data_IF_549174013663
#
_entry.id   IF_549174013663
#
_cell.length_a   1.000
_cell.length_b   1.000
_cell.length_c   1.000
_cell.angle_alpha   90.00
_cell.angle_beta   90.00
_cell.angle_gamma   90.00
#
_symmetry.space_group_name_H-M   'P 1'
#
loop_
_entity.id
_entity.type
_entity.pdbx_description
1 polymer ?
#
# COMPACT_ATOMS: atom_id res chain seq x y z
N UNK A 1 -17.86 -1.17 33.38
CA UNK A 1 -18.49 -0.75 32.90
C UNK A 1 -19.27 0.91 32.84
N UNK A 2 -18.89 1.57 32.14
CA UNK A 2 -19.10 3.09 32.48
C UNK A 2 -20.18 3.40 31.13
N UNK A 3 -21.36 3.56 31.29
CA UNK A 3 -22.17 4.28 30.01
C UNK A 3 -22.61 5.65 30.20
N UNK A 4 -21.92 6.33 29.21
CA UNK A 4 -22.08 8.00 29.15
C UNK A 4 -22.62 8.58 27.77
N UNK A 5 -24.47 8.97 27.96
CA UNK A 5 -24.80 9.45 26.67
C UNK A 5 -24.03 10.71 25.90
N UNK A 6 -23.64 11.74 26.65
CA UNK A 6 -23.40 12.84 26.20
C UNK A 6 -21.81 13.46 27.74
N UNK A 7 -20.91 14.06 26.85
CA UNK A 7 -19.99 14.76 27.34
C UNK A 7 -18.84 15.55 27.05
N UNK A 8 -19.05 16.98 27.48
CA UNK A 8 -17.80 17.75 26.22
C UNK A 8 -16.04 17.22 26.66
N UNK A 9 -15.85 17.23 28.00
CA UNK A 9 -14.68 16.57 28.03
C UNK A 9 -14.54 15.37 28.93
N UNK A 10 -13.95 14.30 29.08
CA UNK A 10 -14.10 13.14 29.46
C UNK A 10 -12.52 12.84 30.06
N UNK A 11 -11.53 12.70 30.85
CA UNK A 11 -10.27 12.32 31.19
C UNK A 11 -10.59 11.22 32.25
N UNK A 12 -9.58 10.17 31.85
CA UNK A 12 -10.04 8.72 32.49
C UNK A 12 -8.74 8.02 32.53
N UNK A 13 -8.43 7.86 33.57
CA UNK A 13 -6.91 6.67 33.81
C UNK A 13 -7.26 5.18 33.26
N UNK A 14 -8.31 4.74 33.91
CA UNK A 14 -8.49 3.56 33.58
C UNK A 14 -10.32 2.71 33.58
N UNK A 15 -10.63 2.56 32.68
CA UNK A 15 -12.04 1.80 32.60
C UNK A 15 -11.67 0.26 32.03
N UNK A 16 -12.40 -0.90 32.18
CA UNK A 16 -12.38 -2.02 31.59
C UNK A 16 -13.71 -1.77 30.15
N UNK A 17 -14.60 -1.61 30.40
CA UNK A 17 -15.63 -0.82 29.56
C UNK A 17 -16.52 0.23 29.37
N UNK A 18 -15.78 0.90 28.25
CA UNK A 18 -16.70 2.52 28.50
C UNK A 18 -17.51 2.26 27.03
N UNK A 19 -18.54 2.80 27.46
CA UNK A 19 -19.59 3.18 25.85
C UNK A 19 -20.05 4.27 26.27
N UNK A 20 -19.66 5.41 25.11
CA UNK A 20 -20.02 6.65 24.96
C UNK A 20 -20.57 7.16 23.61
N UNK A 21 -21.58 7.90 23.35
CA UNK A 21 -22.59 8.44 22.42
C UNK A 21 -21.85 9.29 21.94
N UNK A 22 -22.13 10.47 22.27
CA UNK A 22 -20.89 11.84 21.98
C UNK A 22 -20.31 12.20 23.18
N UNK A 23 -19.19 12.73 22.37
CA UNK A 23 -18.04 13.58 23.53
C UNK A 23 -17.10 14.19 22.66
N UNK A 24 -16.77 15.29 22.76
CA UNK A 24 -15.88 16.58 22.33
C UNK A 24 -14.90 16.28 22.30
N UNK A 25 -13.97 15.77 23.63
CA UNK A 25 -12.77 15.04 24.14
C UNK A 25 -12.73 14.36 24.77
N UNK A 26 -12.02 13.24 24.00
CA UNK A 26 -11.86 11.85 24.99
C UNK A 26 -10.08 11.71 25.38
N UNK A 27 -9.98 11.72 26.49
CA UNK A 27 -8.64 11.79 27.03
C UNK A 27 -8.16 10.39 28.36
N UNK A 28 -7.91 9.03 27.55
CA UNK A 28 -8.41 7.59 28.50
C UNK A 28 -6.63 7.29 28.05
N UNK A 29 -5.94 7.07 29.40
CA UNK A 29 -4.73 6.22 29.97
C UNK A 29 -5.00 4.72 28.94
N UNK A 30 -5.62 3.28 30.06
CA UNK A 30 -6.39 2.73 29.52
C UNK A 30 -7.53 1.85 29.63
N UNK A 31 -8.05 1.45 28.52
CA UNK A 31 -9.06 0.02 28.50
C UNK A 31 -9.60 -1.03 27.62
N UNK A 32 -10.11 -1.82 28.33
CA UNK A 32 -10.43 -3.02 27.55
C UNK A 32 -11.05 -3.06 26.14
N UNK A 33 -12.21 -2.00 26.73
CA UNK A 33 -13.12 -2.29 25.51
C UNK A 33 -13.76 -0.76 25.24
N UNK A 34 -13.67 -0.39 24.43
CA UNK A 34 -14.12 1.53 23.76
C UNK A 34 -14.99 1.41 22.66
N UNK A 35 -16.40 1.41 22.97
CA UNK A 35 -17.25 1.73 22.05
C UNK A 35 -17.73 3.08 21.97
N UNK A 36 -17.29 3.88 20.93
CA UNK A 36 -17.60 5.54 20.47
C UNK A 36 -18.24 6.04 19.83
N UNK A 37 -19.70 6.17 19.57
CA UNK A 37 -20.41 6.79 18.53
C UNK A 37 -19.66 8.23 17.58
N UNK A 38 -19.56 8.95 17.85
CA UNK A 38 -18.94 10.33 18.02
C UNK A 38 -18.04 11.22 18.94
N UNK A 39 -17.10 11.26 18.31
CA UNK A 39 -16.16 11.98 19.03
C UNK A 39 -15.16 13.17 18.42
N UNK A 40 -14.70 14.25 18.59
CA UNK A 40 -13.42 14.63 17.76
C UNK A 40 -12.65 15.10 18.09
N UNK A 41 -12.44 14.44 19.23
CA UNK A 41 -10.93 14.15 19.39
C UNK A 41 -10.66 12.85 20.64
N UNK A 42 -10.34 12.34 20.66
CA UNK A 42 -10.00 10.82 20.58
C UNK A 42 -8.58 10.94 20.86
N UNK A 43 -7.66 10.67 22.40
CA UNK A 43 -6.60 10.52 22.64
C UNK A 43 -6.34 9.41 23.49
N UNK A 44 -6.14 8.28 23.29
CA UNK A 44 -5.81 6.77 23.69
C UNK A 44 -4.35 6.07 23.85
N UNK A 45 -3.57 5.73 25.00
CA UNK A 45 -2.73 4.82 25.46
C UNK A 45 -2.56 4.03 24.97
N UNK A 46 -3.39 3.12 25.69
CA UNK A 46 -3.78 1.82 25.46
C UNK A 46 -5.48 0.84 25.36
N UNK A 47 -5.67 0.31 24.30
CA UNK A 47 -7.06 -0.52 24.58
C UNK A 47 -6.84 -1.36 23.95
N UNK A 48 -7.62 -2.66 24.42
CA UNK A 48 -8.00 -4.07 23.34
C UNK A 48 -8.59 -3.74 22.35
N UNK A 49 -9.67 -3.64 22.50
CA UNK A 49 -11.29 -2.96 21.53
C UNK A 49 -10.98 -1.89 21.28
N UNK A 50 -11.13 -1.05 20.23
CA UNK A 50 -11.59 -0.04 19.92
C UNK A 50 -12.68 -0.04 19.00
N UNK A 51 -13.73 0.50 18.91
CA UNK A 51 -15.08 0.50 17.86
C UNK A 51 -15.55 1.98 17.85
N UNK A 52 -15.37 2.81 16.66
CA UNK A 52 -15.59 4.10 16.76
C UNK A 52 -15.95 4.63 15.37
N UNK A 53 -17.62 4.98 15.56
CA UNK A 53 -18.06 5.08 13.80
C UNK A 53 -17.65 6.72 13.52
N UNK A 54 -17.11 7.79 14.27
CA UNK A 54 -17.15 8.75 13.21
C UNK A 54 -15.71 10.03 14.38
N UNK A 55 -14.80 9.90 13.89
CA UNK A 55 -13.85 11.14 14.56
C UNK A 55 -13.17 12.19 13.97
N UNK A 56 -12.57 13.61 14.27
CA UNK A 56 -12.38 14.25 13.81
C UNK A 56 -11.28 14.09 13.83
N UNK A 57 -10.27 13.43 14.97
CA UNK A 57 -8.77 13.25 15.39
C UNK A 57 -8.68 12.43 16.32
N UNK A 58 -7.64 11.40 15.36
CA UNK A 58 -7.46 9.89 16.65
C UNK A 58 -5.83 9.52 16.63
N UNK A 59 -5.50 9.52 18.38
CA UNK A 59 -4.55 9.87 18.41
C UNK A 59 -4.53 8.33 19.01
N UNK A 60 -3.97 7.21 19.05
CA UNK A 60 -3.60 6.05 19.35
C UNK A 60 -2.20 5.41 19.44
N UNK A 61 -1.61 4.85 20.62
CA UNK A 61 0.02 4.89 21.04
C UNK A 61 -0.26 3.08 20.89
N UNK A 62 -1.26 2.29 21.43
CA UNK A 62 -1.06 0.70 21.22
C UNK A 62 -2.63 0.11 21.08
N UNK A 63 -3.20 -0.28 20.15
CA UNK A 63 -4.69 -1.27 20.15
C UNK A 63 -4.22 -2.63 19.49
N UNK A 64 -5.14 -3.61 20.38
CA UNK A 64 -4.84 -5.24 19.73
C UNK A 64 -6.01 -4.89 17.89
N UNK A 65 -7.00 -4.29 18.45
CA UNK A 65 -8.54 -4.25 17.26
C UNK A 65 -8.64 -3.00 17.20
N UNK A 66 -9.00 -2.40 16.20
CA UNK A 66 -9.40 -0.84 15.68
C UNK A 66 -10.21 -1.07 14.85
N UNK A 67 -11.53 -0.83 14.89
CA UNK A 67 -12.37 -0.49 13.78
C UNK A 67 -13.02 0.86 13.44
N UNK A 68 -13.17 1.39 12.57
CA UNK A 68 -13.32 2.71 12.36
C UNK A 68 -13.83 2.96 11.21
N UNK A 69 -15.57 3.64 11.18
CA UNK A 69 -15.47 3.96 10.41
C UNK A 69 -15.36 5.27 9.18
N UNK A 70 -15.13 6.56 10.11
CA UNK A 70 -14.61 7.40 9.51
C UNK A 70 -13.65 8.40 10.24
N UNK A 71 -12.61 8.78 10.06
CA UNK A 71 -12.00 9.94 10.49
C UNK A 71 -11.12 10.71 9.54
N UNK A 72 -10.67 12.41 10.19
CA UNK A 72 -10.15 12.59 9.17
C UNK A 72 -8.70 12.84 9.44
N UNK A 73 -8.03 12.46 10.50
CA UNK A 73 -6.95 12.48 10.85
C UNK A 73 -6.47 10.86 11.79
N UNK A 74 -5.85 10.45 11.55
CA UNK A 74 -5.59 9.02 12.47
C UNK A 74 -3.97 8.76 12.50
N UNK A 75 -3.60 8.93 14.04
CA UNK A 75 -2.02 8.47 14.39
C UNK A 75 -2.52 7.41 14.80
N UNK A 76 -1.38 6.24 14.76
CA UNK A 76 -1.04 5.48 15.53
C UNK A 76 -0.19 4.70 15.24
N UNK A 77 0.68 4.36 16.82
CA UNK A 77 1.81 3.98 16.41
C UNK A 77 1.76 2.19 16.55
N UNK A 78 1.46 1.66 17.20
CA UNK A 78 1.04 -0.01 16.95
C UNK A 78 -0.29 -0.41 17.07
N UNK A 79 -0.70 -1.30 16.43
CA UNK A 79 -2.03 -2.35 16.21
C UNK A 79 -1.67 -3.31 15.35
N UNK A 80 -2.35 -4.38 15.79
CA UNK A 80 -2.31 -5.39 15.14
C UNK A 80 -3.33 -5.97 14.20
N UNK A 81 -4.78 -5.09 14.44
CA UNK A 81 -5.73 -5.41 13.22
C UNK A 81 -6.58 -4.24 13.69
N UNK A 82 -6.28 -3.33 12.05
CA UNK A 82 -6.90 -2.11 11.77
C UNK A 82 -7.72 -1.92 10.89
N UNK A 83 -9.12 -1.74 11.08
CA UNK A 83 -10.24 -1.94 9.87
C UNK A 83 -10.91 -0.84 9.56
N UNK A 84 -10.84 -0.10 8.68
CA UNK A 84 -10.84 1.44 8.36
C UNK A 84 -11.80 1.60 6.93
N UNK A 85 -12.61 2.51 7.10
CA UNK A 85 -13.72 2.48 5.90
C UNK A 85 -13.29 3.74 4.98
N UNK A 86 -13.34 5.14 5.87
CA UNK A 86 -12.54 6.22 5.53
C UNK A 86 -11.66 7.29 6.04
N UNK A 87 -10.49 7.83 5.77
CA UNK A 87 -9.90 8.47 5.97
C UNK A 87 -9.09 9.71 5.36
N UNK A 88 -8.88 10.47 5.81
CA UNK A 88 -8.55 11.77 4.99
C UNK A 88 -6.73 11.54 5.07
N UNK A 89 -6.23 11.44 6.41
CA UNK A 89 -4.89 11.35 7.08
C UNK A 89 -4.32 9.97 7.86
N UNK A 90 -3.56 9.26 7.50
CA UNK A 90 -3.29 8.24 7.91
C UNK A 90 -2.05 7.91 8.26
N UNK A 91 -1.28 7.96 9.40
CA UNK A 91 -0.07 7.79 9.59
C UNK A 91 0.24 6.71 10.83
N UNK A 92 0.94 5.64 10.10
CA UNK A 92 0.98 4.43 11.02
C UNK A 92 2.40 4.31 10.92
N UNK A 93 3.05 3.28 12.34
CA UNK A 93 4.23 3.26 12.39
C UNK A 93 4.02 1.56 11.91
N UNK A 94 3.60 0.93 12.88
CA UNK A 94 3.23 -0.56 12.53
C UNK A 94 2.25 -1.14 12.98
N UNK A 95 1.82 -1.75 12.37
CA UNK A 95 0.06 -2.80 12.00
C UNK A 95 0.21 -4.12 11.29
N UNK A 96 -0.01 -5.15 12.25
CA UNK A 96 0.22 -6.38 11.63
C UNK A 96 -1.17 -6.83 9.95
N UNK A 97 -1.94 -6.03 10.46
CA UNK A 97 -2.90 -6.43 9.39
C UNK A 97 -3.78 -4.98 9.10
N UNK A 98 -3.78 -4.43 7.65
CA UNK A 98 -4.15 -2.96 7.78
C UNK A 98 -5.37 -3.61 6.31
N UNK A 99 -6.72 -3.44 6.73
CA UNK A 99 -7.76 -3.35 5.83
C UNK A 99 -8.70 -2.02 5.71
N UNK A 100 -8.48 -1.32 4.35
CA UNK A 100 -8.51 -0.14 4.58
C UNK A 100 -9.85 0.40 3.37
N UNK A 101 -10.52 0.82 2.94
CA UNK A 101 -11.28 0.86 1.88
C UNK A 101 -11.22 2.29 0.84
N UNK A 102 -11.15 3.83 1.72
CA UNK A 102 -10.61 4.80 1.11
C UNK A 102 -9.68 5.75 2.09
N UNK A 103 -8.41 6.27 1.65
CA UNK A 103 -7.66 7.06 1.76
C UNK A 103 -7.36 8.11 1.16
N UNK A 104 -7.18 9.17 1.45
CA UNK A 104 -6.65 10.42 0.55
C UNK A 104 -4.69 10.29 1.06
N UNK A 105 -4.50 10.11 1.65
CA UNK A 105 -3.09 10.20 2.01
C UNK A 105 -2.07 9.02 3.25
N UNK A 106 -1.86 7.96 2.73
CA UNK A 106 -1.38 6.90 3.80
C UNK A 106 0.09 7.39 3.63
N UNK A 107 0.53 7.52 4.97
CA UNK A 107 1.78 7.18 5.19
C UNK A 107 1.91 5.78 6.49
N UNK A 108 2.73 4.62 5.94
CA UNK A 108 3.29 3.60 7.15
C UNK A 108 4.39 3.28 6.80
N UNK A 109 5.10 2.79 7.68
CA UNK A 109 6.35 2.54 8.06
C UNK A 109 6.77 1.10 7.73
N UNK A 110 5.70 -0.12 8.79
CA UNK A 110 6.14 -1.54 8.63
C UNK A 110 4.56 -1.94 9.02
N UNK A 111 4.05 -2.97 7.68
CA UNK A 111 2.93 -4.02 7.72
C UNK A 111 2.83 -5.06 7.38
N UNK A 112 2.59 -5.66 7.75
CA UNK A 112 2.81 -7.38 7.31
C UNK A 112 2.22 -7.60 5.91
N UNK A 113 0.53 -7.12 6.54
CA UNK A 113 -0.67 -7.67 5.35
C UNK A 113 -1.63 -6.01 5.16
N UNK A 114 -1.22 -5.54 3.84
CA UNK A 114 -2.31 -4.28 3.30
C UNK A 114 -2.96 -4.53 2.48
N UNK A 115 -4.13 -4.61 2.73
CA UNK A 115 -4.87 -4.26 1.65
C UNK A 115 -6.07 -2.79 1.48
N UNK A 116 -5.47 -2.24 0.25
CA UNK A 116 -6.14 -1.42 0.24
C UNK A 116 -6.97 -1.00 -1.32
N UNK A 117 -8.00 -0.41 -0.94
CA UNK A 117 -8.93 -0.23 -2.47
C UNK A 117 -8.88 0.97 -3.44
N UNK A 118 -9.01 1.93 -2.56
CA UNK A 118 -8.26 3.50 -2.90
C UNK A 118 -7.70 4.37 -1.93
N UNK A 119 -6.55 4.95 -2.69
CA UNK A 119 -5.93 5.77 -2.20
C UNK A 119 -5.28 6.86 -2.74
N UNK A 120 -4.98 7.96 -2.64
CA UNK A 120 -4.58 9.46 -3.73
C UNK A 120 -3.13 8.78 -3.36
N UNK A 121 -2.89 8.86 -2.44
CA UNK A 121 -0.99 9.15 -2.06
C UNK A 121 -0.85 7.74 -1.10
N UNK A 122 0.03 6.88 -1.10
CA UNK A 122 0.53 5.79 -0.41
C UNK A 122 2.00 5.98 -0.61
N UNK A 123 2.71 6.13 0.64
CA UNK A 123 3.64 5.77 1.62
C UNK A 123 4.18 4.66 2.29
N UNK A 124 4.86 3.32 1.75
CA UNK A 124 4.98 2.11 2.19
C UNK A 124 6.47 2.29 2.78
N UNK A 125 7.28 1.93 3.57
CA UNK A 125 8.57 1.80 3.72
C UNK A 125 8.92 -0.07 3.38
N UNK A 126 8.06 -0.50 4.34
CA UNK A 126 8.03 -2.28 4.80
C UNK A 126 7.02 -3.06 4.39
N UNK A 127 6.43 -3.75 3.52
CA UNK A 127 5.47 -4.73 3.69
C UNK A 127 5.69 -6.24 3.17
N UNK A 128 4.97 -6.84 4.01
CA UNK A 128 5.31 -8.50 3.20
C UNK A 128 4.14 -8.61 2.11
N UNK A 129 3.07 -8.48 2.32
CA UNK A 129 2.14 -8.57 1.26
C UNK A 129 1.37 -7.32 1.17
N UNK A 130 1.36 -6.55 -0.14
CA UNK A 130 0.64 -5.40 -0.65
C UNK A 130 -0.42 -5.76 -2.07
N UNK A 131 -1.87 -5.72 -0.93
CA UNK A 131 -2.67 -5.49 -2.92
C UNK A 131 -3.51 -4.23 -2.21
N UNK A 132 -3.19 -3.78 -3.68
CA UNK A 132 -3.75 -1.97 -3.76
C UNK A 132 -4.52 -2.09 -5.11
N UNK A 133 -5.78 -1.91 -5.03
CA UNK A 133 -6.51 -1.45 -6.53
C UNK A 133 -6.53 -0.86 -7.49
N UNK A 134 -6.23 0.88 -6.10
CA UNK A 134 -6.31 1.82 -7.02
C UNK A 134 -5.43 3.01 -6.05
N UNK A 135 -4.25 3.40 -6.53
CA UNK A 135 -3.87 4.65 -5.96
C UNK A 135 -3.12 5.35 -7.08
N UNK A 136 -3.03 7.11 -7.15
CA UNK A 136 -2.80 7.66 -8.10
C UNK A 136 -0.78 7.54 -7.68
N UNK A 137 -0.34 8.17 -6.95
CA UNK A 137 0.86 7.85 -6.49
C UNK A 137 1.33 7.06 -4.96
N UNK A 138 2.09 5.70 -5.68
CA UNK A 138 2.50 5.25 -4.85
C UNK A 138 4.30 5.26 -4.50
N UNK A 139 4.51 5.35 -3.36
CA UNK A 139 6.13 4.72 -2.87
C UNK A 139 6.28 4.01 -2.17
N UNK A 140 6.54 2.65 -2.74
CA UNK A 140 7.31 1.39 -1.87
C UNK A 140 8.87 1.40 -1.49
N UNK A 141 9.08 0.90 -0.57
CA UNK A 141 10.60 0.53 -0.78
C UNK A 141 10.82 -0.65 -0.27
N UNK A 142 10.32 -1.06 0.37
CA UNK A 142 10.80 -3.00 0.00
C UNK A 142 9.26 -3.74 0.16
N UNK A 143 8.80 -4.83 -0.51
CA UNK A 143 7.65 -5.32 -0.54
C UNK A 143 8.23 -6.58 -1.23
N UNK A 144 7.92 -8.02 -0.28
CA UNK A 144 8.11 -9.65 -1.14
C UNK A 144 6.76 -9.80 -2.06
N UNK A 145 5.73 -9.40 -1.86
CA UNK A 145 4.25 -9.88 -2.72
C UNK A 145 3.56 -8.51 -2.73
N UNK A 146 3.19 -8.09 -4.07
CA UNK A 146 2.60 -6.91 -4.25
C UNK A 146 1.95 -7.45 -5.52
N UNK A 147 0.76 -6.80 -5.54
CA UNK A 147 -0.53 -6.91 -6.58
C UNK A 147 -0.88 -5.47 -6.53
N UNK A 148 -0.86 -4.83 -7.61
CA UNK A 148 -1.59 -3.80 -8.32
C UNK A 148 -2.13 -3.20 -9.62
N UNK A 149 -3.18 -2.81 -9.25
CA UNK A 149 -4.44 -2.71 -10.68
C UNK A 149 -4.32 -1.51 -11.17
N UNK A 150 -4.19 -0.62 -10.16
CA UNK A 150 -4.74 0.94 -11.21
C UNK A 150 -3.76 2.36 -10.44
N UNK A 151 -2.76 2.71 -10.73
CA UNK A 151 -1.58 3.71 -10.50
C UNK A 151 -1.38 4.54 -11.50
N UNK A 152 -1.16 6.02 -11.37
CA UNK A 152 -0.67 6.62 -12.47
C UNK A 152 0.82 6.93 -12.33
N UNK A 153 1.80 6.69 -11.05
CA UNK A 153 2.67 6.85 -10.53
C UNK A 153 3.13 5.76 -9.77
N UNK A 154 3.93 5.15 -9.91
CA UNK A 154 4.55 3.97 -9.06
C UNK A 154 6.21 4.37 -9.26
N UNK A 155 6.58 4.54 -7.67
CA UNK A 155 8.32 4.09 -7.08
C UNK A 155 8.59 2.82 -6.34
N UNK A 156 9.05 2.03 -7.14
CA UNK A 156 9.59 0.87 -6.46
C UNK A 156 10.62 0.39 -5.95
N UNK A 157 11.57 0.76 -4.57
CA UNK A 157 13.28 0.86 -4.51
C UNK A 157 13.61 -0.61 -4.59
N UNK A 158 13.10 -1.32 -4.07
CA UNK A 158 13.43 -2.89 -3.88
C UNK A 158 12.16 -3.80 -3.34
N UNK A 159 11.69 -4.79 -3.92
CA UNK A 159 10.87 -6.31 -4.11
C UNK A 159 11.42 -7.80 -4.42
N UNK A 160 11.05 -8.17 -3.52
CA UNK A 160 11.53 -9.77 -3.30
C UNK A 160 10.44 -10.72 -3.65
N UNK A 161 10.20 -11.19 -4.91
CA UNK A 161 9.23 -12.13 -4.40
C UNK A 161 8.78 -11.96 -5.97
N UNK A 162 7.29 -12.14 -5.43
CA UNK A 162 6.33 -11.98 -6.57
C UNK A 162 5.23 -10.79 -7.06
N UNK A 163 5.62 -10.42 -8.38
CA UNK A 163 4.70 -8.56 -8.23
C UNK A 163 3.70 -8.95 -9.63
N UNK A 164 2.91 -8.76 -9.12
CA UNK A 164 1.77 -8.19 -10.28
C UNK A 164 0.87 -6.99 -10.72
N UNK A 165 1.49 -6.72 -11.73
CA UNK A 165 1.24 -4.77 -12.26
C UNK A 165 0.89 -4.84 -13.39
N UNK A 166 -0.73 -4.74 -13.75
CA UNK A 166 -1.38 -4.63 -14.61
C UNK A 166 -1.67 -2.95 -14.74
N UNK A 167 -0.98 -2.10 -15.63
CA UNK A 167 -1.48 -0.38 -15.12
C UNK A 167 -0.92 0.25 -16.40
N UNK A 168 -1.68 1.40 -16.08
CA UNK A 168 -0.96 2.74 -16.92
C UNK A 168 -1.09 3.72 -16.03
N UNK A 169 0.94 4.52 -16.26
CA UNK A 169 1.22 5.25 -15.85
C UNK A 169 2.69 5.22 -15.72
N UNK A 170 3.39 5.36 -14.95
CA UNK A 170 4.90 5.96 -14.70
C UNK A 170 5.32 4.83 -13.78
N UNK A 171 5.95 3.19 -14.52
CA UNK A 171 6.56 2.80 -13.18
C UNK A 171 8.12 3.06 -13.16
N UNK A 172 8.85 2.92 -12.08
CA UNK A 172 10.33 2.59 -11.79
C UNK A 172 10.17 1.60 -10.59
N UNK A 173 11.17 0.38 -10.77
CA UNK A 173 11.24 -0.76 -9.68
C UNK A 173 12.93 -1.19 -9.69
N UNK A 174 12.77 -1.93 -9.30
CA UNK A 174 14.16 -2.59 -8.68
C UNK A 174 13.59 -4.18 -8.50
N UNK A 175 13.90 -5.04 -8.99
CA UNK A 175 13.08 -6.52 -8.51
C UNK A 175 14.04 -7.66 -8.87
N UNK A 176 13.94 -8.66 -7.83
CA UNK A 176 14.38 -10.04 -7.78
C UNK A 176 13.16 -10.79 -7.26
N UNK A 177 12.88 -11.70 -8.42
CA UNK A 177 12.28 -12.53 -8.72
C UNK A 177 11.53 -13.16 -9.92
N UNK A 178 10.28 -12.93 -9.54
CA UNK A 178 9.09 -13.33 -10.66
C UNK A 178 7.82 -11.81 -10.58
N UNK A 179 8.15 -11.34 -11.87
CA UNK A 179 7.35 -10.37 -12.26
C UNK A 179 6.51 -10.16 -13.70
N UNK A 180 5.17 -9.99 -13.04
CA UNK A 180 4.67 -10.07 -14.55
C UNK A 180 3.79 -8.62 -14.65
N UNK A 181 3.97 -8.02 -15.82
CA UNK A 181 3.77 -6.34 -15.85
C UNK A 181 2.76 -6.61 -17.43
N UNK A 182 1.90 -6.01 -17.33
CA UNK A 182 0.94 -5.30 -18.36
C UNK A 182 0.54 -4.06 -18.48
N UNK A 183 1.56 -2.95 -18.93
CA UNK A 183 1.60 -2.18 -19.24
C UNK A 183 1.38 -0.94 -20.09
N UNK A 184 0.37 0.28 -19.96
CA UNK A 184 0.57 0.78 -21.25
C UNK A 184 1.22 2.62 -20.62
N UNK A 185 2.66 2.49 -20.66
CA UNK A 185 3.35 3.61 -20.21
C UNK A 185 5.32 3.69 -20.52
N UNK A 186 5.56 4.55 -19.31
CA UNK A 186 6.97 4.74 -19.45
C UNK A 186 7.23 3.89 -18.43
N UNK A 187 8.35 2.63 -18.27
CA UNK A 187 9.00 1.95 -17.51
C UNK A 187 9.91 1.58 -17.47
N UNK A 188 10.62 2.12 -15.99
CA UNK A 188 11.85 1.37 -15.58
C UNK A 188 12.18 0.04 -15.23
N UNK A 189 12.37 -0.65 -15.44
CA UNK A 189 13.20 -1.83 -14.39
C UNK A 189 14.29 -2.52 -14.77
N UNK A 190 15.44 -2.30 -13.81
CA UNK A 190 15.95 -3.05 -13.43
C UNK A 190 16.12 -4.29 -13.05
N UNK A 191 15.89 -5.72 -13.32
CA UNK A 191 15.46 -6.93 -12.51
C UNK A 191 16.08 -7.92 -12.56
N UNK A 192 16.17 -8.74 -11.57
CA UNK A 192 16.89 -10.62 -11.07
C UNK A 192 15.75 -11.23 -11.26
N UNK A 193 15.48 -12.50 -12.52
CA UNK A 193 14.98 -13.65 -12.51
C UNK A 193 13.64 -13.65 -13.39
N UNK A 194 12.85 -14.09 -13.23
CA UNK A 194 11.70 -14.55 -14.05
C UNK A 194 11.01 -13.10 -14.34
N UNK A 195 10.91 -12.65 -15.97
CA UNK A 195 10.26 -11.38 -15.89
C UNK A 195 9.07 -12.12 -17.24
N UNK A 196 7.95 -11.44 -17.39
CA UNK A 196 6.91 -11.81 -18.33
C UNK A 196 6.32 -10.05 -18.65
N UNK A 197 6.41 -9.62 -19.44
CA UNK A 197 5.82 -8.08 -20.20
C UNK A 197 5.10 -8.41 -21.11
N UNK A 198 3.72 -7.62 -21.16
CA UNK A 198 3.34 -7.34 -22.28
C UNK A 198 2.71 -5.57 -22.07
N UNK A 199 3.34 -4.84 -22.94
CA UNK A 199 4.18 -3.02 -22.81
C UNK A 199 3.24 -2.86 -24.00
N UNK A 200 2.70 -1.53 -24.06
CA UNK A 200 2.52 -0.21 -25.38
C UNK A 200 3.16 1.09 -24.51
N UNK A 201 4.52 1.71 -25.17
CA UNK A 201 5.04 2.80 -24.88
C UNK A 201 5.96 2.81 -24.75
N UNK A 202 6.65 3.40 -23.81
CA UNK A 202 8.03 3.66 -23.68
C UNK A 202 8.97 2.72 -23.07
N UNK A 203 9.63 2.01 -23.00
CA UNK A 203 10.64 0.95 -22.31
C UNK A 203 11.93 0.81 -22.21
N UNK A 204 12.49 0.66 -20.73
CA UNK A 204 13.82 0.93 -20.50
C UNK A 204 14.01 -0.49 -19.34
N UNK A 205 14.67 -1.83 -19.55
CA UNK A 205 15.04 -2.67 -19.36
C UNK A 205 16.62 -3.16 -19.06
N UNK A 206 16.90 -3.41 -17.91
CA UNK A 206 18.41 -4.45 -17.88
C UNK A 206 17.66 -5.54 -16.98
N UNK A 207 17.52 -6.43 -17.30
CA UNK A 207 17.36 -8.04 -16.99
C UNK A 207 19.02 -8.75 -16.76
N UNK A 208 18.72 -9.90 -15.85
CA UNK A 208 19.54 -11.32 -15.46
C UNK A 208 18.30 -12.02 -15.56
N UNK A 209 18.15 -13.10 -15.91
CA UNK A 209 17.63 -14.25 -15.94
C UNK A 209 16.94 -14.36 -17.39
N UNK A 210 15.33 -15.02 -16.88
CA UNK A 210 14.39 -15.47 -17.95
C UNK A 210 13.47 -14.02 -18.42
N UNK A 211 13.03 -14.14 -19.24
CA UNK A 211 12.61 -12.47 -20.04
C UNK A 211 11.84 -12.89 -21.18
N UNK A 212 10.76 -12.51 -21.04
CA UNK A 212 9.48 -12.81 -22.44
C UNK A 212 8.68 -11.18 -22.02
N UNK A 213 8.83 -10.93 -23.34
CA UNK A 213 8.24 -9.67 -23.88
C UNK A 213 7.76 -9.43 -25.14
N UNK A 214 6.14 -9.31 -24.71
CA UNK A 214 5.58 -8.51 -26.16
C UNK A 214 5.54 -7.11 -25.87
N UNK A 215 5.91 -5.93 -26.55
CA UNK A 215 5.54 -4.86 -27.01
C UNK A 215 5.20 -4.20 -28.19
N UNK A 216 4.50 -2.59 -27.95
CA UNK A 216 4.34 -2.40 -28.94
C UNK A 216 5.03 -0.42 -28.42
N UNK A 217 5.85 -0.13 -29.68
CA UNK A 217 6.72 1.45 -29.21
C UNK A 217 8.01 1.25 -29.40
N UNK A 218 8.50 2.42 -28.06
CA UNK A 218 9.91 2.24 -28.27
C UNK A 218 10.80 1.04 -26.69
N UNK A 219 11.52 0.72 -27.30
CA UNK A 219 12.18 -0.57 -26.28
C UNK A 219 13.51 -0.55 -25.99
N UNK A 220 14.01 -0.18 -25.56
CA UNK A 220 15.12 -0.46 -24.61
C UNK A 220 16.06 -1.27 -24.05
N UNK A 221 16.78 -2.53 -24.70
CA UNK A 221 16.61 -3.56 -23.18
C UNK A 221 18.25 -4.45 -23.58
N UNK A 222 18.76 -4.25 -22.28
CA UNK A 222 20.29 -4.85 -22.21
C UNK A 222 19.84 -6.69 -21.05
N UNK A 223 19.84 -7.32 -21.86
CA UNK A 223 19.62 -8.75 -21.20
C UNK A 223 20.81 -9.69 -21.09
N UNK A 224 20.53 -10.08 -19.77
CA UNK A 224 21.80 -11.26 -19.57
C UNK A 224 21.16 -12.66 -18.90
N UNK A 225 20.93 -13.90 -20.05
CA UNK A 225 20.09 -15.21 -20.34
C UNK A 225 19.53 -15.20 -21.14
N UNK A 226 18.33 -15.72 -21.01
CA UNK A 226 17.00 -16.35 -22.14
C UNK A 226 16.00 -14.90 -22.21
N UNK A 227 16.34 -14.82 -23.44
CA UNK A 227 15.07 -13.77 -23.96
C UNK A 227 14.20 -14.05 -25.34
N UNK A 228 12.82 -13.93 -25.09
CA UNK A 228 11.97 -14.07 -26.19
C UNK A 228 11.18 -12.73 -26.49
N UNK A 229 11.11 -12.08 -27.10
CA UNK A 229 10.71 -10.46 -27.58
C UNK A 229 9.38 -10.91 -28.80
N UNK A 230 8.84 -10.66 -28.67
CA UNK A 230 7.45 -10.27 -29.86
C UNK A 230 7.41 -8.86 -29.85
N UNK A 231 7.32 -7.93 -30.72
CA UNK A 231 7.44 -6.82 -31.00
C UNK A 231 7.06 -5.93 -32.36
N UNK A 232 6.77 -4.75 -32.08
CA UNK A 232 6.27 -3.50 -33.26
C UNK A 232 6.21 -2.14 -32.78
N UNK A 233 7.08 -1.38 -33.18
CA UNK A 233 7.71 -0.20 -33.74
C UNK A 233 9.61 -0.34 -33.43
N UNK A 234 10.48 0.62 -32.48
CA UNK A 234 11.46 0.95 -32.36
C UNK A 234 12.05 0.15 -31.46
N UNK A 235 13.15 -0.56 -31.36
CA UNK A 235 13.81 -1.57 -30.96
C UNK A 235 15.25 -1.37 -30.70
N UNK A 236 16.23 -1.27 -29.23
CA UNK A 236 17.59 -1.36 -29.30
C UNK A 236 17.67 -2.25 -27.78
N UNK A 237 18.56 -3.21 -28.56
CA UNK A 237 18.90 -4.53 -27.84
C UNK A 237 20.60 -4.30 -27.66
N UNK A 238 20.57 -4.92 -26.64
CA UNK A 238 21.78 -5.90 -25.95
C UNK A 238 22.07 -6.91 -25.36
N UNK A 239 22.55 -8.32 -25.71
CA UNK A 239 22.25 -9.55 -25.00
C UNK A 239 23.22 -9.93 -24.83
N UNK A 240 23.27 -10.99 -23.50
CA UNK A 240 24.28 -11.93 -23.68
C UNK A 240 23.83 -13.04 -23.17
N UNK A 241 23.47 -14.10 -23.99
CA UNK A 241 22.72 -15.43 -23.60
C UNK A 241 21.60 -16.24 -25.16
N UNK A 242 21.03 -16.34 -24.46
CA UNK A 242 20.10 -17.23 -25.70
C UNK A 242 18.67 -16.03 -26.16
N UNK A 243 18.59 -15.92 -27.31
CA UNK A 243 17.69 -14.45 -27.78
C UNK A 243 16.96 -15.45 -29.19
N UNK A 244 15.73 -15.07 -28.79
CA UNK A 244 14.92 -14.81 -30.00
C UNK A 244 13.71 -14.15 -29.92
N UNK A 245 14.12 -13.32 -31.31
CA UNK A 245 13.01 -11.87 -31.31
C UNK A 245 11.94 -11.93 -32.46
N UNK A 246 11.06 -11.99 -32.68
CA UNK A 246 10.22 -11.31 -33.43
C UNK A 246 9.87 -9.80 -33.62
N UNK A 247 10.04 -9.23 -34.74
CA UNK A 247 10.12 -7.53 -34.53
C UNK A 247 9.54 -7.02 -35.80
N UNK A 248 8.94 -6.04 -35.88
CA UNK A 248 7.97 -5.54 -37.11
C UNK A 248 8.26 -3.69 -36.51
N UNK A 249 9.14 -3.39 -37.82
CA UNK A 249 9.91 -1.99 -37.90
C UNK A 249 8.97 -0.63 -38.21
#
# INVERSE_FOLDING_TARGET
MLVLLSCDWLVLLCCDWLVLLCCDMLVLLSCDWLVLLSCDWLVLLCCDWLVLLCCDWLVLLSCNWLVLLSCDWLVLLCCDWLVLLSCNWLVLLSCDWLVLLCCDMLVLLSCDWLVLLSCDWLVLLCCDMLVLLSCNWLVLLCCDWLVLLFYDWLVLLSAIGWFYCPAIGWFYCLAIGWFYCATICWFYCPAIGWFYCAAIGWYYYFTIGWFYCAAIGWFYCAAIGWFYCAAIGWYYYSTIGWFYCAAIG
#
